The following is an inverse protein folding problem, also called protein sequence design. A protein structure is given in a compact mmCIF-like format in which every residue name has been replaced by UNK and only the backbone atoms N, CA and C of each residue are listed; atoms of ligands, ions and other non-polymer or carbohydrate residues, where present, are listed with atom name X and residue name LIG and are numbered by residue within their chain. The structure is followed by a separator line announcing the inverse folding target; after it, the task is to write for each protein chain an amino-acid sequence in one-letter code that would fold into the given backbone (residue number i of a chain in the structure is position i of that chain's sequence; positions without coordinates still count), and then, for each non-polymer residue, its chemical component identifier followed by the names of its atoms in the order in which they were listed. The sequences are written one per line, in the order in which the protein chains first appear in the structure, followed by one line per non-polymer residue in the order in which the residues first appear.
data_IF_854475077510
#
_entry.id   IF_854475077510
#
_cell.length_a   1.000
_cell.length_b   1.000
_cell.length_c   1.000
_cell.angle_alpha   90.00
_cell.angle_beta   90.00
_cell.angle_gamma   90.00
#
_symmetry.space_group_name_H-M   'P 1'
#
loop_
_entity.id
_entity.type
_entity.pdbx_description
1 polymer ?
#
# COMPACT_ATOMS: atom_id res chain seq x y z
N UNK A 1 -21.72 13.99 6.62
CA UNK A 1 -20.77 14.15 7.31
C UNK A 1 -19.64 12.44 6.91
N UNK A 2 -18.76 12.73 6.05
CA UNK A 2 -17.57 11.79 5.96
C UNK A 2 -17.15 11.07 6.99
N UNK A 3 -16.90 9.98 7.30
CA UNK A 3 -15.91 9.76 8.49
C UNK A 3 -14.46 9.61 8.24
N UNK A 4 -14.09 10.61 9.46
CA UNK A 4 -13.13 11.24 9.21
C UNK A 4 -12.21 10.14 9.33
N UNK A 5 -11.60 8.76 8.34
CA UNK A 5 -10.51 7.45 8.88
C UNK A 5 -9.64 8.43 9.39
N UNK A 6 -9.13 8.03 10.48
CA UNK A 6 -8.23 8.70 11.37
C UNK A 6 -6.28 8.07 10.78
N UNK A 7 -5.36 8.66 10.91
CA UNK A 7 -4.55 7.88 10.19
C UNK A 7 -4.03 6.59 11.26
N UNK A 8 -4.30 6.35 12.54
CA UNK A 8 -4.33 5.27 13.09
C UNK A 8 -5.46 4.12 12.78
N UNK A 9 -5.92 4.18 12.30
CA UNK A 9 -7.59 3.51 11.05
C UNK A 9 -6.70 3.11 9.86
N UNK A 10 -6.12 4.33 8.90
CA UNK A 10 -5.56 3.92 7.85
C UNK A 10 -4.73 2.84 7.90
N UNK A 11 -3.60 3.19 9.10
CA UNK A 11 -2.37 2.76 9.81
C UNK A 11 -2.47 1.19 9.42
N UNK A 12 -3.79 1.03 10.39
CA UNK A 12 -4.43 -0.31 10.61
C UNK A 12 -4.78 -1.19 9.55
N UNK A 13 -4.99 -0.29 8.25
CA UNK A 13 -5.21 -1.01 6.94
C UNK A 13 -4.14 -1.07 5.85
N UNK A 14 -2.85 -0.80 5.87
CA UNK A 14 -1.90 -1.10 5.82
C UNK A 14 -0.96 -2.26 5.89
N UNK A 15 -0.41 -2.64 5.06
CA UNK A 15 -0.01 -4.18 5.08
C UNK A 15 1.06 -4.16 6.03
N UNK A 16 0.98 -4.66 7.21
CA UNK A 16 2.05 -5.33 8.36
C UNK A 16 3.05 -5.98 7.58
N UNK A 17 4.32 -5.46 7.96
CA UNK A 17 6.02 -5.97 7.79
C UNK A 17 6.15 -7.12 8.95
N UNK A 18 5.73 -7.88 8.62
CA UNK A 18 6.10 -9.36 10.13
C UNK A 18 7.20 -10.24 9.39
N UNK A 19 6.78 -11.80 8.77
CA UNK A 19 7.97 -11.95 8.39
C UNK A 19 7.52 -12.49 7.16
N UNK A 20 6.46 -11.93 6.21
CA UNK A 20 6.66 -11.78 4.88
C UNK A 20 5.55 -10.36 4.63
N UNK A 21 5.54 -9.55 3.90
CA UNK A 21 4.88 -8.89 3.24
C UNK A 21 3.57 -8.95 2.18
N UNK A 22 2.41 -9.16 2.95
CA UNK A 22 1.57 -9.22 2.10
C UNK A 22 0.66 -8.22 1.53
N UNK A 23 0.60 -7.91 0.26
CA UNK A 23 0.16 -6.92 -0.38
C UNK A 23 -1.25 -7.11 -1.05
N UNK A 24 -2.42 -6.79 0.22
CA UNK A 24 -3.91 -7.11 -0.80
C UNK A 24 -4.07 -5.48 -1.63
N UNK A 25 -5.06 -5.38 -2.96
CA UNK A 25 -5.95 -4.55 -3.30
C UNK A 25 -6.06 -2.96 -2.48
N UNK A 26 -6.72 -3.53 -1.22
CA UNK A 26 -7.10 -2.81 0.15
C UNK A 26 -5.87 -2.27 0.66
N UNK A 27 -4.47 -2.93 0.74
CA UNK A 27 -3.64 -2.78 2.27
C UNK A 27 -3.19 -1.12 1.07
N UNK A 28 -3.11 -1.63 -0.42
CA UNK A 28 -2.24 -0.96 -1.50
C UNK A 28 -2.85 0.35 -1.47
N UNK A 29 -4.30 0.47 -1.39
CA UNK A 29 -5.14 1.92 -1.69
C UNK A 29 -4.79 2.49 -0.31
N UNK A 30 -4.89 1.76 0.81
CA UNK A 30 -4.31 2.36 1.81
C UNK A 30 -3.18 2.94 2.46
N UNK A 31 -2.18 2.39 1.62
CA UNK A 31 -0.47 2.71 1.89
C UNK A 31 -0.31 4.09 1.40
N UNK A 32 -1.06 4.10 0.02
CA UNK A 32 -1.55 5.54 -0.76
C UNK A 32 -1.91 6.20 0.03
N UNK A 33 -2.78 5.89 0.50
CA UNK A 33 -4.12 7.08 1.62
C UNK A 33 -2.95 7.59 2.36
N UNK A 34 -2.33 6.76 3.19
CA UNK A 34 -1.44 7.05 4.07
C UNK A 34 -0.08 7.95 3.85
N UNK A 35 0.64 7.37 3.11
CA UNK A 35 1.67 8.23 2.32
C UNK A 35 1.09 10.10 1.49
N UNK A 36 0.17 9.94 0.90
CA UNK A 36 -0.98 11.41 0.97
C UNK A 36 -1.17 12.08 1.91
N UNK A 37 -1.48 11.93 3.13
CA UNK A 37 -1.54 12.15 3.93
C UNK A 37 -0.79 12.83 4.60
N UNK A 38 0.52 11.54 4.99
CA UNK A 38 1.99 12.01 5.43
C UNK A 38 2.84 13.25 4.91
N UNK A 39 2.60 13.58 3.61
CA UNK A 39 2.86 14.63 2.47
C UNK A 39 2.09 15.95 2.82
N UNK A 40 0.67 15.64 2.70
CA UNK A 40 -0.29 16.56 2.89
C UNK A 40 -0.30 17.38 4.15
N UNK A 41 0.19 16.34 5.26
CA UNK A 41 0.77 17.05 6.65
C UNK A 41 1.56 18.01 7.26
N UNK A 42 2.55 17.76 6.27
CA UNK A 42 3.85 18.27 6.27
C UNK A 42 4.82 17.48 6.82
N UNK A 43 4.66 16.44 6.87
CA UNK A 43 5.78 15.12 7.42
C UNK A 43 5.24 15.10 8.76
N UNK A 44 3.77 15.14 9.31
CA UNK A 44 2.79 14.80 10.67
C UNK A 44 3.55 13.04 10.66
N UNK A 45 3.63 12.41 12.44
CA UNK A 45 3.90 11.56 12.78
C UNK A 45 5.44 10.93 11.70
N UNK A 46 6.32 11.73 11.44
CA UNK A 46 7.33 10.76 10.67
C UNK A 46 7.72 10.08 11.83
N UNK A 47 8.06 10.20 12.94
CA UNK A 47 8.72 9.32 14.03
C UNK A 47 8.11 7.86 13.69
N UNK A 48 7.18 7.58 13.10
CA UNK A 48 6.50 6.50 13.17
C UNK A 48 6.27 5.51 11.62
N UNK A 49 5.75 6.57 10.58
CA UNK A 49 5.60 6.48 9.29
C UNK A 49 6.50 6.23 8.60
N UNK A 50 7.84 7.27 8.87
CA UNK A 50 8.82 7.07 7.92
C UNK A 50 9.23 5.86 8.19
N UNK A 51 9.96 5.18 9.30
CA UNK A 51 10.49 4.11 9.40
C UNK A 51 9.43 2.80 8.79
N UNK A 52 8.21 2.70 8.97
CA UNK A 52 7.17 1.90 8.57
C UNK A 52 7.63 2.05 6.70
N UNK A 53 7.31 3.21 5.83
CA UNK A 53 7.71 3.69 4.49
C UNK A 53 8.65 2.83 4.17
N UNK A 54 10.04 3.17 5.01
CA UNK A 54 11.32 2.21 4.35
C UNK A 54 11.03 0.67 4.76
N UNK A 55 10.34 0.52 5.90
CA UNK A 55 10.12 -1.39 6.49
C UNK A 55 9.99 -1.95 4.63
N UNK A 56 8.69 -1.30 4.48
CA UNK A 56 7.50 -1.66 3.30
C UNK A 56 8.62 -1.74 2.03
N UNK A 57 8.83 -0.63 2.12
CA UNK A 57 10.48 -0.16 0.57
C UNK A 57 11.53 -1.18 0.46
N UNK A 58 11.76 -2.12 1.69
CA UNK A 58 13.03 -3.13 1.80
C UNK A 58 12.31 -4.26 1.24
N UNK A 59 10.64 -4.24 1.26
CA UNK A 59 10.48 -5.75 1.75
C UNK A 59 9.37 -5.72 0.25
N UNK A 60 9.87 -4.99 -0.19
CA UNK A 60 8.98 -4.76 -1.55
C UNK A 60 9.34 -6.09 -2.67
N UNK A 61 10.67 -6.33 -2.74
CA UNK A 61 11.19 -7.30 -3.67
C UNK A 61 10.72 -8.36 -3.30
N UNK A 62 10.11 -8.38 -2.32
CA UNK A 62 10.09 -10.07 -1.40
C UNK A 62 8.61 -10.44 -1.58
N UNK A 63 7.86 -8.93 -1.53
CA UNK A 63 6.38 -9.14 -1.46
C UNK A 63 5.44 -10.35 -1.79
N UNK A 64 4.40 -10.23 -1.40
CA UNK A 64 3.37 -11.39 -2.21
C UNK A 64 2.59 -10.70 -2.05
N UNK A 65 2.01 -10.68 -3.75
CA UNK A 65 0.77 -9.28 -3.81
C UNK A 65 -0.10 -10.56 -4.36
N UNK A 66 -1.39 -10.46 -3.54
CA UNK A 66 -2.82 -10.74 -3.70
C UNK A 66 -3.19 -10.28 -5.13
N UNK A 67 -3.51 -10.92 -6.20
CA UNK A 67 -3.99 -11.16 -7.32
C UNK A 67 -5.58 -10.53 -7.02
N UNK A 68 -6.14 -9.44 -7.60
CA UNK A 68 -7.35 -9.10 -7.57
C UNK A 68 -7.84 -10.52 -8.72
N UNK A 69 -8.77 -11.38 -8.45
CA UNK A 69 -9.86 -12.11 -8.34
C UNK A 69 -10.69 -11.28 -9.62
N UNK A 70 -9.82 -10.99 -10.80
CA UNK A 70 -10.49 -10.46 -11.84
C UNK A 70 -11.05 -11.98 -12.87
N UNK A 71 -12.06 -12.19 -12.52
CA UNK A 71 -12.79 -13.23 -13.66
C UNK A 71 -12.61 -12.97 -14.81
N UNK A 72 -11.60 -13.36 -15.47
CA UNK A 72 -10.49 -13.41 -16.91
C UNK A 72 -11.59 -14.17 -17.40
N UNK A 73 -12.65 -13.23 -18.62
CA UNK A 73 -13.22 -13.45 -19.63
C UNK A 73 -12.19 -13.87 -20.44
N UNK A 74 -11.69 -15.22 -20.35
CA UNK A 74 -10.14 -15.36 -21.25
C UNK A 74 -9.76 -14.40 -22.30
N UNK A 75 -8.64 -13.92 -22.34
CA UNK A 75 -7.66 -13.34 -22.94
C UNK A 75 -6.65 -11.73 -22.35
N UNK A 76 -5.21 -12.51 -21.98
CA UNK A 76 -3.95 -11.58 -22.03
C UNK A 76 -3.71 -11.39 -20.78
N UNK A 77 -2.66 -11.92 -19.82
CA UNK A 77 -2.08 -12.58 -18.82
C UNK A 77 -1.26 -11.28 -18.39
N UNK A 78 -0.78 -10.77 -19.59
CA UNK A 78 1.20 -9.95 -19.36
C UNK A 78 0.76 -7.89 -19.00
N UNK A 79 -0.55 -8.11 -19.03
CA UNK A 79 -0.59 -5.70 -18.93
C UNK A 79 -0.75 -5.33 -17.16
N UNK A 80 -0.97 -6.42 -16.20
CA UNK A 80 -1.24 -5.67 -15.19
C UNK A 80 -0.12 -5.74 -14.17
N UNK A 81 0.75 -6.45 -14.51
CA UNK A 81 1.94 -6.26 -13.87
C UNK A 81 2.70 -4.60 -13.02
N UNK A 82 2.77 -4.11 -14.22
CA UNK A 82 3.57 -2.96 -14.74
C UNK A 82 2.83 -2.09 -14.00
N UNK A 83 1.67 -1.70 -13.82
CA UNK A 83 1.02 -0.56 -13.06
C UNK A 83 1.00 -0.31 -12.15
N UNK A 84 1.86 -0.93 -10.80
CA UNK A 84 1.86 -0.87 -9.37
C UNK A 84 3.29 -0.72 -9.10
N UNK A 85 3.99 -0.49 -10.09
CA UNK A 85 5.55 -0.25 -10.17
C UNK A 85 5.84 1.67 -10.19
N UNK A 86 4.82 2.15 -10.77
CA UNK A 86 4.75 3.34 -11.19
C UNK A 86 4.37 4.47 -10.29
N UNK A 87 3.45 3.79 -8.92
CA UNK A 87 2.97 5.25 -8.04
C UNK A 87 3.86 4.95 -6.71
N UNK A 88 5.04 4.04 -6.67
CA UNK A 88 5.92 4.51 -5.66
C UNK A 88 7.45 4.82 -6.35
N UNK A 89 7.40 5.86 -7.62
CA UNK A 89 8.79 6.10 -8.02
C UNK A 89 8.09 7.47 -8.34
#
# INVERSE_FOLDING_TARGET
MKPTVTVNTLFMLCPQVSSSLIVTPRSQEASIALGLYFLQSNLQHQDKLLPYFLKVLKCLTTAQFEEPVYRIKNGDPEKHRKYVLICLL
#
